data_IF_059029091016
#
_entry.id   IF_059029091016
#
_cell.length_a   1.000
_cell.length_b   1.000
_cell.length_c   1.000
_cell.angle_alpha   90.00
_cell.angle_beta   90.00
_cell.angle_gamma   90.00
#
_symmetry.space_group_name_H-M   'P 1'
#
loop_
_entity.id
_entity.type
_entity.pdbx_description
1 polymer ?
#
# COMPACT_ATOMS: atom_id res chain seq x y z
N UNK A 1 -0.54 8.14 3.97
CA UNK A 1 -1.72 7.38 3.54
C UNK A 1 -1.60 8.70 2.26
N UNK A 2 -2.46 8.46 0.76
CA UNK A 2 -2.47 9.35 -0.23
C UNK A 2 -4.06 8.84 -0.52
N UNK A 3 -5.21 9.52 -1.08
CA UNK A 3 -6.30 9.78 -1.07
C UNK A 3 -5.57 10.03 -2.82
N UNK A 4 -6.62 9.54 -3.46
CA UNK A 4 -6.45 9.29 -4.95
C UNK A 4 -7.88 9.78 -5.36
N UNK A 5 -7.96 10.78 -6.59
CA UNK A 5 -9.35 10.77 -6.74
C UNK A 5 -9.35 9.87 -8.53
N UNK A 6 -10.14 9.45 -8.98
CA UNK A 6 -10.07 8.43 -9.81
C UNK A 6 -10.02 9.36 -11.19
N UNK A 7 -8.99 9.27 -12.08
CA UNK A 7 -8.34 10.38 -12.83
C UNK A 7 -9.18 9.29 -14.51
N UNK A 8 -10.03 9.89 -14.67
CA UNK A 8 -10.73 9.67 -16.41
C UNK A 8 -9.76 9.42 -17.17
N UNK A 9 -9.00 8.00 -17.36
CA UNK A 9 -7.97 8.10 -18.24
C UNK A 9 -6.36 7.99 -17.86
N UNK A 10 -6.03 7.00 -17.16
CA UNK A 10 -4.38 7.48 -17.71
C UNK A 10 -3.87 5.99 -15.98
N UNK A 11 -3.43 4.91 -16.78
CA UNK A 11 -3.11 3.73 -15.85
C UNK A 11 -2.01 4.25 -15.00
N UNK A 12 -2.56 4.37 -13.78
CA UNK A 12 -1.57 4.61 -12.84
C UNK A 12 -0.72 3.75 -11.82
N UNK A 13 0.39 3.86 -12.79
CA UNK A 13 1.21 2.71 -11.94
C UNK A 13 1.99 4.00 -10.77
N UNK A 14 2.07 3.25 -10.11
CA UNK A 14 2.89 3.86 -9.11
C UNK A 14 4.25 3.57 -8.71
N UNK A 15 4.56 2.54 -9.83
CA UNK A 15 5.95 1.70 -9.96
C UNK A 15 6.59 2.73 -11.16
N UNK A 16 6.61 3.75 -11.87
CA UNK A 16 7.11 4.12 -12.97
C UNK A 16 7.76 5.49 -12.26
N UNK A 17 9.00 5.33 -11.48
CA UNK A 17 10.47 5.87 -11.27
C UNK A 17 10.95 6.14 -12.47
N UNK A 18 10.70 5.85 -13.98
CA UNK A 18 11.09 5.63 -15.13
C UNK A 18 10.55 6.57 -16.25
N UNK A 19 9.67 7.64 -16.06
CA UNK A 19 9.79 8.66 -17.13
C UNK A 19 9.82 9.80 -16.89
N UNK A 20 11.22 10.25 -17.09
CA UNK A 20 11.63 11.51 -16.52
C UNK A 20 11.21 12.30 -17.70
N UNK A 21 10.25 13.29 -17.63
CA UNK A 21 9.84 14.44 -17.87
C UNK A 21 10.96 15.49 -17.12
N UNK A 22 11.26 16.96 -17.56
CA UNK A 22 12.07 17.01 -16.75
C UNK A 22 11.21 17.85 -15.35
N UNK A 23 11.55 16.88 -14.17
CA UNK A 23 11.20 16.85 -13.12
C UNK A 23 12.45 17.62 -11.92
N UNK A 24 12.16 18.24 -11.46
CA UNK A 24 12.65 19.14 -10.62
C UNK A 24 12.60 18.95 -9.02
N UNK A 25 13.45 18.31 -8.28
CA UNK A 25 13.43 17.93 -6.63
C UNK A 25 14.61 16.94 -6.85
N UNK A 26 14.39 16.14 -5.34
CA UNK A 26 15.45 15.12 -4.89
C UNK A 26 14.48 13.90 -4.50
N UNK A 27 14.79 13.20 -4.15
CA UNK A 27 14.09 12.37 -3.14
C UNK A 27 15.42 11.51 -2.41
N UNK A 28 15.16 11.51 -0.92
CA UNK A 28 16.13 11.28 -0.03
C UNK A 28 15.72 9.47 0.44
N UNK A 29 16.58 8.93 0.91
CA UNK A 29 16.01 7.78 1.29
C UNK A 29 17.39 7.63 2.74
N UNK A 30 16.62 7.65 4.22
CA UNK A 30 17.21 7.93 5.16
C UNK A 30 18.50 9.10 4.72
N UNK A 31 18.52 10.02 4.38
CA UNK A 31 19.10 11.47 4.05
C UNK A 31 20.37 11.38 3.07
N UNK A 32 19.90 10.30 2.13
CA UNK A 32 20.99 9.55 0.72
C UNK A 32 20.08 9.87 -0.55
N UNK A 33 20.45 10.50 -1.17
CA UNK A 33 19.94 10.69 -2.80
C UNK A 33 19.44 9.19 -3.63
N UNK A 34 18.26 9.22 -3.88
CA UNK A 34 18.00 7.90 -4.70
C UNK A 34 18.70 7.66 -5.69
N UNK A 35 19.44 8.90 -6.08
CA UNK A 35 19.74 8.87 -7.33
C UNK A 35 21.79 7.90 -7.78
N UNK A 36 21.82 8.10 -6.16
CA UNK A 36 23.41 7.77 -5.64
C UNK A 36 23.21 6.07 -5.65
N UNK A 37 22.03 5.58 -5.55
CA UNK A 37 22.03 4.49 -4.85
C UNK A 37 21.27 3.19 -6.02
N UNK A 38 21.94 2.42 -6.09
CA UNK A 38 21.31 1.33 -6.86
C UNK A 38 20.18 0.37 -6.54
N UNK A 39 19.66 0.19 -7.63
CA UNK A 39 18.37 -0.84 -7.12
C UNK A 39 18.39 -1.63 -6.25
N UNK A 40 19.57 -2.41 -6.13
CA UNK A 40 19.91 -2.97 -4.70
C UNK A 40 19.75 -2.75 -3.45
N UNK A 41 20.31 -1.76 -3.14
CA UNK A 41 20.36 -0.98 -2.34
C UNK A 41 19.00 -0.41 -2.53
N UNK A 42 18.37 0.43 -3.04
CA UNK A 42 17.00 1.07 -3.07
C UNK A 42 16.31 0.02 -2.16
N UNK A 43 15.85 -1.48 -2.68
CA UNK A 43 14.86 -2.56 -2.40
C UNK A 43 15.55 -3.04 -1.11
N UNK A 44 16.76 -2.77 -0.63
CA UNK A 44 17.15 -2.96 1.00
C UNK A 44 15.85 -1.91 1.98
N UNK A 45 15.97 -0.61 1.66
CA UNK A 45 14.92 0.41 2.17
C UNK A 45 13.58 -0.27 1.99
N UNK A 46 13.61 0.00 0.80
CA UNK A 46 11.42 -0.28 0.15
C UNK A 46 11.40 -1.33 0.09
N UNK A 47 10.10 -1.45 0.42
CA UNK A 47 9.09 -2.78 0.39
C UNK A 47 7.86 -1.91 -0.44
N UNK A 48 7.53 -2.92 -1.65
CA UNK A 48 6.17 -2.36 -2.37
C UNK A 48 5.56 -3.20 -2.79
N UNK A 49 4.55 -3.37 -2.25
CA UNK A 49 3.01 -3.95 -3.30
C UNK A 49 2.52 -3.54 -3.97
N UNK A 50 2.57 -3.76 -5.26
CA UNK A 50 1.32 -2.93 -6.32
C UNK A 50 -0.32 -3.75 -5.78
N UNK A 51 -1.29 -2.59 -6.63
CA UNK A 51 -2.57 -3.28 -6.63
C UNK A 51 -3.10 -4.50 -7.43
N UNK A 52 -2.02 -4.96 -8.27
CA UNK A 52 -2.24 -5.69 -9.49
C UNK A 52 -1.68 -7.07 -9.62
N UNK A 53 -1.53 -8.02 -9.48
CA UNK A 53 -0.43 -9.17 -9.53
C UNK A 53 -1.29 -10.37 -10.17
N UNK A 54 -0.20 -10.99 -11.43
CA UNK A 54 -0.57 -11.73 -11.94
C UNK A 54 0.33 -12.73 -11.70
N UNK A 55 -0.24 -13.83 -11.13
CA UNK A 55 0.54 -15.64 -10.79
C UNK A 55 0.45 -16.34 -11.59
N UNK A 56 2.01 -16.58 -12.45
CA UNK A 56 2.38 -17.28 -13.71
C UNK A 56 2.63 -18.49 -13.24
N UNK A 57 3.00 -18.89 -11.71
CA UNK A 57 3.67 -20.31 -11.47
C UNK A 57 3.40 -21.07 -10.37
N UNK A 58 3.31 -22.38 -9.90
CA UNK A 58 2.56 -23.16 -8.67
C UNK A 58 3.62 -23.37 -7.58
N UNK A 59 4.03 -21.86 -7.25
CA UNK A 59 5.03 -21.88 -5.86
C UNK A 59 4.32 -21.84 -4.86
N UNK A 60 5.25 -22.54 -3.39
CA UNK A 60 4.25 -22.71 -2.23
C UNK A 60 4.33 -21.26 -1.79
N UNK A 61 3.45 -20.99 -0.61
CA UNK A 61 3.78 -20.17 0.32
C UNK A 61 5.17 -19.46 0.67
N UNK A 62 5.79 -20.58 0.93
CA UNK A 62 7.13 -20.34 1.54
C UNK A 62 7.95 -19.66 0.33
N UNK A 63 7.99 -20.30 -0.45
CA UNK A 63 8.53 -20.11 -1.74
C UNK A 63 8.37 -18.58 -2.21
N UNK A 64 7.03 -18.22 -2.41
CA UNK A 64 6.93 -16.56 -2.53
C UNK A 64 7.63 -16.04 -1.10
N UNK A 65 7.36 -16.49 -0.09
CA UNK A 65 7.65 -15.72 0.74
C UNK A 65 9.31 -15.31 1.26
N UNK A 66 9.90 -16.54 0.88
CA UNK A 66 11.34 -16.53 1.07
C UNK A 66 12.24 -15.08 -0.07
N UNK A 67 11.03 -15.36 -1.51
CA UNK A 67 11.87 -14.37 -2.34
C UNK A 67 11.75 -12.99 -1.93
N UNK A 68 11.35 -12.42 -0.51
CA UNK A 68 11.36 -11.37 0.01
C UNK A 68 12.83 -11.22 0.22
N UNK A 69 13.40 -12.06 0.21
CA UNK A 69 15.27 -12.27 0.50
C UNK A 69 16.09 -11.78 -0.99
N UNK A 70 15.36 -11.60 -1.83
CA UNK A 70 15.83 -11.28 -2.80
C UNK A 70 17.15 -10.05 -2.94
N UNK A 71 16.75 -9.44 -2.56
CA UNK A 71 17.36 -7.95 -2.15
C UNK A 71 18.76 -8.61 -1.70
N UNK A 72 19.24 -9.18 -0.76
CA UNK A 72 20.42 -9.70 -0.17
C UNK A 72 21.22 -11.08 -0.24
N UNK A 73 20.69 -11.60 -1.71
CA UNK A 73 21.38 -12.52 -2.20
C UNK A 73 22.39 -11.96 -4.31
N UNK A 74 22.96 -12.40 -3.81
CA UNK A 74 24.01 -12.54 -5.44
C UNK A 74 23.00 -13.45 -6.39
N UNK A 75 23.31 -13.20 -7.59
CA UNK A 75 22.78 -14.11 -8.51
C UNK A 75 23.02 -15.84 -8.84
N UNK A 76 23.98 -15.69 -7.99
CA UNK A 76 24.48 -17.20 -7.61
C UNK A 76 24.73 -17.89 -6.54
N UNK A 77 23.78 -17.27 -5.67
CA UNK A 77 23.34 -17.51 -4.54
C UNK A 77 22.24 -17.98 -3.69
N UNK A 78 21.96 -18.94 -2.84
CA UNK A 78 20.80 -19.79 -2.96
C UNK A 78 20.69 -19.26 -1.55
N UNK A 79 19.27 -18.81 -0.51
CA UNK A 79 18.53 -18.46 0.45
C UNK A 79 19.55 -19.09 1.48
N UNK A 80 19.85 -18.60 2.59
CA UNK A 80 20.49 -19.40 3.59
C UNK A 80 18.94 -19.76 4.69
N UNK A 81 19.60 -20.94 5.89
CA UNK A 81 18.75 -21.23 6.96
C UNK A 81 18.43 -19.91 7.93
N UNK A 82 19.02 -18.93 7.72
CA UNK A 82 18.86 -17.53 8.18
C UNK A 82 17.44 -16.48 7.55
N UNK A 83 17.17 -16.95 5.91
CA UNK A 83 16.79 -16.58 5.39
C UNK A 83 15.56 -17.33 5.47
N UNK A 84 15.03 -18.31 5.54
CA UNK A 84 14.15 -19.08 5.84
C UNK A 84 13.74 -18.88 6.76
N UNK A 85 14.30 -18.37 8.68
CA UNK A 85 13.96 -18.25 9.52
C UNK A 85 12.93 -16.92 9.40
N UNK A 86 13.56 -15.99 8.54
CA UNK A 86 13.18 -14.64 8.91
C UNK A 86 11.47 -15.06 7.79
N UNK A 87 11.39 -15.50 6.88
CA UNK A 87 10.33 -16.06 5.97
C UNK A 87 9.07 -16.91 7.41
N UNK A 88 9.96 -17.56 7.57
CA UNK A 88 8.74 -18.69 8.80
C UNK A 88 8.68 -16.75 9.43
N UNK A 89 9.16 -16.13 9.83
CA UNK A 89 8.89 -15.60 11.07
C UNK A 89 7.43 -13.98 10.92
N UNK A 90 7.70 -13.91 9.23
CA UNK A 90 7.10 -13.22 8.59
C UNK A 90 5.72 -13.56 8.55
N UNK A 91 5.51 -14.99 8.09
CA UNK A 91 4.37 -15.79 8.05
C UNK A 91 3.86 -15.92 9.69
N UNK A 92 4.24 -15.72 10.53
CA UNK A 92 3.70 -16.02 12.16
C UNK A 92 3.51 -14.70 12.28
N UNK A 93 4.01 -13.60 11.60
CA UNK A 93 3.65 -12.61 12.17
C UNK A 93 2.13 -11.58 11.92
N UNK A 94 2.19 -12.17 10.85
CA UNK A 94 0.60 -12.23 9.89
C UNK A 94 -0.47 -13.41 10.11
N UNK A 95 0.13 -14.74 10.68
CA UNK A 95 -1.07 -15.27 11.11
C UNK A 95 -1.22 -16.57 10.34
N UNK A 96 -0.25 -16.54 9.18
CA UNK A 96 -0.69 -17.21 7.74
C UNK A 96 0.36 -18.12 7.70
N UNK A 97 0.97 -19.07 8.68
CA UNK A 97 2.29 -19.56 9.34
C UNK A 97 1.34 -20.98 8.28
N UNK A 98 0.14 -21.44 8.58
CA UNK A 98 -0.36 -22.29 8.65
C UNK A 98 -1.03 -22.81 6.61
N UNK A 99 -0.77 -21.75 5.62
CA UNK A 99 -0.58 -21.73 4.65
C UNK A 99 1.23 -22.37 3.83
N UNK A 100 1.95 -22.54 4.41
CA UNK A 100 3.41 -21.93 4.05
C UNK A 100 3.57 -23.44 3.12
N UNK A 101 2.95 -24.49 3.20
CA UNK A 101 3.00 -25.46 2.07
C UNK A 101 1.94 -25.79 0.72
N UNK A 102 0.96 -24.63 0.55
CA UNK A 102 -0.12 -24.25 0.09
C UNK A 102 0.24 -23.70 -0.95
N UNK A 103 -0.23 -24.37 -2.35
CA UNK A 103 0.19 -23.55 -4.19
C UNK A 103 -0.31 -21.87 -3.53
N UNK A 104 0.37 -21.36 -3.79
CA UNK A 104 0.08 -19.76 -4.19
C UNK A 104 -1.27 -19.67 -5.18
N UNK A 105 -1.37 -20.04 -5.96
CA UNK A 105 -2.64 -20.44 -6.76
C UNK A 105 -4.07 -20.62 -6.53
N UNK A 106 -3.90 -21.18 -5.40
CA UNK A 106 -4.91 -22.46 -4.66
C UNK A 106 -5.55 -21.24 -3.37
N UNK A 107 -4.90 -20.22 -3.47
CA UNK A 107 -5.34 -19.11 -2.00
C UNK A 107 -6.71 -18.13 -2.64
N UNK A 108 -7.19 -17.64 -2.06
CA UNK A 108 -8.40 -16.25 -1.89
C UNK A 108 -7.04 -15.25 -1.72
N UNK A 109 -8.38 -14.27 -2.22
CA UNK A 109 -7.67 -12.97 -2.99
C UNK A 109 -6.65 -12.48 -1.35
N UNK A 110 -7.60 -12.68 -0.69
CA UNK A 110 -7.06 -11.97 1.20
C UNK A 110 -6.00 -12.74 1.88
N UNK A 111 -6.06 -14.05 1.51
CA UNK A 111 -4.57 -14.92 1.85
C UNK A 111 -3.63 -14.59 0.86
N UNK A 112 -3.73 -14.06 -0.59
CA UNK A 112 -2.29 -13.79 -1.18
C UNK A 112 -2.03 -12.44 -1.27
N UNK A 113 -3.05 -11.68 -0.37
CA UNK A 113 -2.91 -10.36 0.14
C UNK A 113 -1.59 -10.34 0.84
N UNK A 114 -2.07 -11.20 1.63
CA UNK A 114 -1.40 -11.53 3.09
C UNK A 114 0.22 -11.76 2.86
N UNK A 115 0.06 -13.23 2.02
CA UNK A 115 1.51 -13.85 1.46
C UNK A 115 2.66 -12.65 0.46
N UNK A 116 1.70 -11.62 0.01
CA UNK A 116 2.67 -10.67 -1.02
C UNK A 116 3.14 -9.66 0.50
N UNK A 117 2.44 -9.90 1.73
CA UNK A 117 2.68 -9.08 2.93
C UNK A 117 3.73 -9.20 3.38
N UNK A 118 4.05 -10.54 3.58
CA UNK A 118 4.70 -11.48 4.41
C UNK A 118 5.95 -11.80 3.66
N UNK A 119 5.92 -11.82 2.20
CA UNK A 119 7.05 -11.51 1.50
C UNK A 119 7.54 -10.67 1.18
N UNK A 120 7.08 -9.30 1.74
CA UNK A 120 7.76 -8.07 1.70
C UNK A 120 8.11 -7.48 2.90
N UNK A 121 7.44 -8.22 4.26
CA UNK A 121 8.22 -8.22 5.47
C UNK A 121 9.07 -9.02 5.59
N UNK A 122 9.60 -10.13 4.66
CA UNK A 122 10.78 -10.78 5.01
C UNK A 122 12.09 -10.10 3.98
N UNK A 123 11.72 -9.05 3.14
CA UNK A 123 12.62 -8.48 2.93
C UNK A 123 13.50 -7.15 4.06
N UNK A 124 12.84 -7.02 5.06
CA UNK A 124 12.50 -6.08 6.19
C UNK A 124 12.87 -4.69 5.84
N UNK A 125 12.39 -4.05 5.06
CA UNK A 125 12.76 -3.13 4.62
C UNK A 125 12.19 -1.89 5.81
N UNK A 126 12.83 -0.59 5.89
CA UNK A 126 13.04 0.17 6.40
C UNK A 126 11.27 1.07 6.24
N UNK A 127 10.99 1.13 5.16
CA UNK A 127 9.52 1.86 4.56
C UNK A 127 8.97 0.83 3.41
N UNK A 128 7.61 0.94 4.01
CA UNK A 128 6.57 0.28 2.97
C UNK A 128 5.48 0.91 2.27
N UNK A 129 5.43 0.62 0.83
CA UNK A 129 4.37 1.29 -0.04
C UNK A 129 4.03 0.06 -0.68
N UNK A 130 2.58 0.71 -0.08
CA UNK A 130 1.05 -0.17 -0.37
C UNK A 130 0.21 0.34 -1.62
N UNK A 131 0.21 0.35 -2.55
CA UNK A 131 -0.32 0.51 -4.18
C UNK A 131 -2.06 0.35 -3.91
N UNK A 132 -3.08 0.98 -3.28
CA UNK A 132 -4.49 0.45 -2.86
C UNK A 132 -4.51 -0.84 -2.13
N UNK A 133 -3.81 -1.31 -0.80
CA UNK A 133 -3.63 -2.59 -0.84
C UNK A 133 -5.34 -3.36 -0.43
N UNK A 134 -5.99 -2.16 -0.40
CA UNK A 134 -7.53 -2.96 0.16
C UNK A 134 -8.57 -3.23 -0.86
N UNK A 135 -8.01 -2.42 -1.88
CA UNK A 135 -8.74 -2.72 -3.54
C UNK A 135 -8.84 -4.29 -3.52
N UNK A 136 -10.50 -5.04 -4.06
CA UNK A 136 -10.57 -6.18 -3.89
C UNK A 136 -10.80 -7.35 -2.77
N UNK A 137 -10.46 -6.61 -1.56
CA UNK A 137 -11.22 -7.17 -0.41
C UNK A 137 -12.36 -6.90 0.25
N UNK A 138 -13.21 -7.94 1.06
CA UNK A 138 -14.51 -7.98 1.02
C UNK A 138 -14.12 -6.43 2.40
N UNK A 139 -15.20 -5.97 2.88
CA UNK A 139 -15.09 -5.06 3.90
C UNK A 139 -14.58 -5.60 5.45
N UNK A 140 -14.70 -6.95 5.63
CA UNK A 140 -14.14 -7.56 6.72
C UNK A 140 -12.46 -7.81 6.71
N UNK A 141 -12.27 -8.00 5.17
CA UNK A 141 -10.68 -8.46 5.63
C UNK A 141 -10.08 -6.86 4.92
N UNK A 142 -10.70 -6.09 4.53
CA UNK A 142 -9.95 -4.22 4.44
C UNK A 142 -10.07 -4.11 6.07
N UNK A 143 -10.61 -3.67 6.82
CA UNK A 143 -10.25 -3.74 8.29
C UNK A 143 -9.37 -4.70 9.08
N UNK A 144 -9.40 -6.03 8.86
CA UNK A 144 -8.40 -6.71 9.23
C UNK A 144 -6.67 -6.27 8.68
N UNK A 145 -6.73 -5.97 7.32
CA UNK A 145 -5.99 -5.44 6.30
C UNK A 145 -5.37 -4.15 7.15
N UNK A 146 -5.78 -3.04 6.98
CA UNK A 146 -5.20 -1.97 8.14
C UNK A 146 -5.40 -1.83 9.33
N UNK A 147 -5.55 -3.04 10.45
CA UNK A 147 -5.18 -3.13 11.75
C UNK A 147 -4.02 -3.96 11.51
N UNK A 148 -3.93 -4.93 10.44
CA UNK A 148 -1.87 -5.04 10.54
C UNK A 148 -1.59 -3.87 10.10
N UNK A 149 -1.74 -2.98 9.20
CA UNK A 149 -0.52 -1.81 8.85
C UNK A 149 -0.49 -0.83 10.05
N UNK A 150 -1.49 -0.85 10.63
CA UNK A 150 -1.35 0.11 12.11
C UNK A 150 -0.38 -0.79 12.86
N UNK A 151 -0.41 -1.79 13.15
CA UNK A 151 0.37 -2.50 14.48
C UNK A 151 1.71 -2.67 13.68
N UNK A 152 2.46 -2.42 12.19
CA UNK A 152 3.28 -2.79 11.65
C UNK A 152 4.14 -0.97 11.61
N UNK A 153 3.23 -0.37 11.89
CA UNK A 153 3.69 1.47 11.50
C UNK A 153 3.92 1.59 13.08
N UNK A 154 3.57 1.04 14.16
CA UNK A 154 3.65 1.28 15.97
C UNK A 154 4.83 0.18 16.04
N UNK A 155 5.28 -0.66 15.63
CA UNK A 155 6.39 -1.09 15.97
C UNK A 155 7.55 -0.19 14.93
N UNK A 156 7.53 0.29 14.34
CA UNK A 156 8.13 1.48 13.85
C UNK A 156 8.93 1.45 12.21
N UNK A 157 8.15 0.59 11.49
CA UNK A 157 7.92 0.74 9.83
C UNK A 157 6.71 2.12 9.45
N UNK A 158 7.81 2.69 8.58
CA UNK A 158 7.01 4.08 7.63
C UNK A 158 6.47 2.93 6.50
N UNK A 159 5.21 3.35 6.59
CA UNK A 159 3.73 2.97 5.73
C UNK A 159 3.74 4.01 5.00
N UNK A 160 3.32 4.40 3.84
CA UNK A 160 2.85 5.08 2.64
C UNK A 160 1.98 3.74 1.63
N UNK A 161 0.63 4.20 1.68
CA UNK A 161 -0.51 3.87 1.21
C UNK A 161 -1.15 4.51 0.53
N UNK A 162 -1.64 4.06 -0.50
CA UNK A 162 -2.61 5.14 -1.52
C UNK A 162 -4.38 3.95 -1.02
N UNK A 163 -5.41 5.04 -1.57
CA UNK A 163 -6.35 4.60 -0.93
C UNK A 163 -7.46 5.34 -1.81
N UNK A 164 -8.83 4.57 -2.71
CA UNK A 164 -9.69 5.56 -3.38
C UNK A 164 -10.97 5.57 -2.53
N UNK A 165 -10.84 5.25 -0.94
CA UNK A 165 -11.45 5.56 0.14
C UNK A 165 -11.41 6.24 1.37
N UNK A 166 -11.73 7.68 1.15
CA UNK A 166 -11.26 9.06 2.07
C UNK A 166 -11.67 8.37 3.28
N UNK A 167 -12.68 7.43 3.84
CA UNK A 167 -12.72 6.68 4.94
C UNK A 167 -11.56 5.91 5.64
N UNK A 168 -10.88 5.34 5.14
CA UNK A 168 -9.72 4.97 5.48
C UNK A 168 -8.60 5.53 6.27
N UNK A 169 -8.53 7.16 5.82
CA UNK A 169 -7.70 7.92 6.63
C UNK A 169 -8.32 8.26 7.89
N UNK A 170 -8.97 8.47 8.61
CA UNK A 170 -9.97 8.07 9.94
C UNK A 170 -9.46 7.01 10.50
N UNK A 171 -9.33 5.69 9.83
CA UNK A 171 -9.47 4.30 10.22
C UNK A 171 -7.81 4.05 10.59
N UNK A 172 -6.97 4.31 9.76
CA UNK A 172 -5.39 3.98 9.51
C UNK A 172 -4.27 4.92 8.89
N UNK A 173 -4.58 5.93 9.54
CA UNK A 173 -3.60 6.92 8.99
C UNK A 173 -3.30 8.32 10.22
N UNK A 174 -2.13 8.49 10.14
CA UNK A 174 -1.37 9.86 11.08
C UNK A 174 -0.85 10.66 10.57
N UNK A 175 -0.90 10.58 8.83
CA UNK A 175 -1.02 11.45 7.98
C UNK A 175 -1.58 10.97 6.45
N UNK A 176 -2.34 12.75 5.73
CA UNK A 176 -2.92 11.81 4.54
C UNK A 176 -2.67 13.37 3.86
N UNK A 177 -2.41 12.81 2.58
CA UNK A 177 -2.17 13.69 1.40
C UNK A 177 -3.59 13.24 0.28
N UNK A 178 -3.89 14.57 -0.48
CA UNK A 178 -5.38 14.54 -0.91
C UNK A 178 -4.64 14.76 -2.48
N UNK A 179 -4.31 14.26 -3.43
CA UNK A 179 -4.16 14.11 -4.89
C UNK A 179 -4.76 14.14 -5.51
N UNK A 180 -4.92 14.65 -6.65
CA UNK A 180 -5.74 15.09 -8.19
C UNK A 180 -4.80 15.54 -9.22
N UNK A 181 -5.21 14.99 -10.16
CA UNK A 181 -4.15 15.42 -11.37
C UNK A 181 -2.31 15.60 -11.48
N UNK A 182 -2.10 14.38 -10.93
CA UNK A 182 -0.57 14.85 -9.84
C UNK A 182 -0.03 15.94 -9.22
N UNK A 183 -1.33 16.60 -8.95
CA UNK A 183 -0.96 17.91 -7.81
C UNK A 183 -1.53 17.20 -6.19
N UNK A 184 -0.82 17.93 -5.39
CA UNK A 184 -1.44 17.92 -3.91
C UNK A 184 -2.05 18.97 -3.93
N UNK A 185 -3.96 18.70 -3.55
CA UNK A 185 -4.97 19.67 -3.12
C UNK A 185 -4.00 19.88 -1.44
N UNK A 186 -3.79 18.67 -0.42
CA UNK A 186 -3.52 19.28 0.82
C UNK A 186 -2.83 17.81 1.33
N UNK A 187 -2.21 18.27 2.89
CA UNK A 187 -1.24 17.26 2.96
C UNK A 187 -1.06 17.23 4.66
N UNK A 188 -1.58 16.75 5.57
CA UNK A 188 -1.90 16.98 7.21
C UNK A 188 -2.52 15.91 8.12
N UNK A 189 -2.40 16.15 9.25
CA UNK A 189 -3.26 15.48 9.57
C UNK A 189 -5.47 15.17 9.05
N UNK A 190 -5.15 13.67 9.54
CA UNK A 190 -6.76 13.34 8.79
C UNK A 190 -7.40 14.08 8.94
N UNK A 191 -8.01 14.93 9.92
CA UNK A 191 -8.93 16.08 10.61
C UNK A 191 -9.05 17.46 9.78
N UNK A 192 -7.58 17.35 9.40
CA UNK A 192 -7.83 19.02 8.61
C UNK A 192 -7.59 18.77 7.47
N UNK A 193 -6.81 17.55 6.43
CA UNK A 193 -6.98 17.63 5.06
C UNK A 193 -8.40 16.92 4.60
N UNK A 194 -9.07 16.09 4.99
CA UNK A 194 -10.18 15.56 4.73
C UNK A 194 -11.59 15.77 5.33
N UNK A 195 -11.47 16.85 4.49
CA UNK A 195 -12.57 18.14 4.39
C UNK A 195 -13.31 17.99 3.61
N UNK A 196 -14.90 18.85 3.78
CA UNK A 196 -16.01 18.48 2.98
C UNK A 196 -15.30 19.21 1.08
N UNK A 197 -14.79 20.16 1.66
CA UNK A 197 -14.21 21.04 0.40
C UNK A 197 -13.11 20.25 -0.67
N UNK A 198 -12.61 20.03 0.19
CA UNK A 198 -11.50 19.01 -0.32
C UNK A 198 -11.50 17.81 -0.85
N UNK A 199 -12.76 17.16 -0.53
CA UNK A 199 -13.06 15.74 -1.09
C UNK A 199 -14.09 15.98 -2.17
N UNK A 200 -14.56 17.40 -1.99
CA UNK A 200 -15.53 18.30 -3.29
C UNK A 200 -14.75 18.82 -4.58
N UNK A 201 -13.46 18.80 -4.12
CA UNK A 201 -12.63 19.58 -4.75
C UNK A 201 -11.67 18.24 -5.69
N UNK A 202 -11.69 17.06 -4.99
CA UNK A 202 -10.90 15.61 -5.14
C UNK A 202 -11.90 14.82 -6.40
N UNK A 203 -12.67 15.09 -5.76
CA UNK A 203 -14.33 13.97 -6.51
C UNK A 203 -15.38 14.54 -7.48
N UNK A 204 -15.71 15.80 -7.76
CA UNK A 204 -16.44 16.53 -7.85
C UNK A 204 -17.87 16.03 -7.79
N UNK A 205 -17.72 15.90 -6.60
CA UNK A 205 -19.16 15.44 -5.49
C UNK A 205 -19.59 16.60 -4.64
N UNK A 206 -20.39 16.49 -4.05
CA UNK A 206 -20.47 17.20 -2.54
C UNK A 206 -20.87 15.83 -1.68
N UNK A 207 -19.67 16.03 -0.24
CA UNK A 207 -19.56 15.12 0.48
C UNK A 207 -19.69 15.78 1.49
N UNK A 208 -20.57 14.64 2.50
CA UNK A 208 -20.65 15.00 3.95
C UNK A 208 -19.72 14.52 4.88
N UNK A 209 -19.56 15.25 5.49
CA UNK A 209 -19.18 14.30 7.08
C UNK A 209 -19.71 14.44 8.11
N UNK A 210 -19.68 13.14 8.72
CA UNK A 210 -20.64 12.99 10.25
C UNK A 210 -19.65 12.41 11.06
N UNK A 211 -19.57 13.34 11.96
CA UNK A 211 -19.16 12.67 13.75
C UNK A 211 -19.96 11.44 13.71
N UNK A 212 -19.28 10.11 13.95
CA UNK A 212 -19.95 9.35 14.75
C UNK A 212 -19.90 8.90 15.97
N UNK A 213 -18.44 9.51 16.43
CA UNK A 213 -18.07 9.56 18.16
C UNK A 213 -16.36 9.90 18.10
N UNK A 214 -16.18 10.42 19.56
CA UNK A 214 -14.22 11.11 19.27
C UNK A 214 -13.91 10.82 18.52
N UNK A 215 -13.38 9.40 17.69
CA UNK A 215 -12.37 9.41 17.15
C UNK A 215 -13.23 9.10 15.60
N UNK A 216 -13.90 9.19 15.42
CA UNK A 216 -14.60 8.62 13.50
C UNK A 216 -15.53 9.14 12.97
N UNK A 217 -14.83 9.79 12.00
CA UNK A 217 -15.59 10.74 11.04
C UNK A 217 -16.20 9.74 9.42
N UNK A 218 -17.21 10.39 8.92
CA UNK A 218 -17.58 8.96 7.78
C UNK A 218 -17.78 10.08 6.53
N UNK A 219 -17.13 9.32 5.64
CA UNK A 219 -17.47 9.92 4.11
C UNK A 219 -18.67 9.94 3.62
N UNK A 220 -19.96 10.87 3.44
CA UNK A 220 -21.00 10.07 2.98
C UNK A 220 -20.91 11.12 1.47
N UNK A 221 -21.25 10.27 0.56
CA UNK A 221 -21.25 10.97 -1.13
C UNK A 221 -22.52 11.28 -1.25
N UNK A 222 -22.77 12.90 -1.75
CA UNK A 222 -24.65 12.66 -1.81
C UNK A 222 -24.79 12.27 -3.34
N UNK A 223 -25.73 12.14 -3.95
CA UNK A 223 -26.18 11.62 -5.42
C UNK A 223 -26.12 13.05 -5.80
N UNK A 224 -25.38 13.18 -7.28
CA UNK A 224 -25.33 14.37 -8.03
C UNK A 224 -26.87 13.94 -8.87
N UNK A 225 -27.24 15.47 -9.29
CA UNK A 225 -29.01 15.19 -9.88
C UNK A 225 -28.47 14.87 -11.45
N UNK A 226 -27.60 13.78 -11.63
CA UNK A 226 -27.33 13.81 -13.04
C UNK A 226 -28.36 13.79 -13.79
N UNK A 227 -28.38 14.39 -14.72
CA UNK A 227 -29.74 14.34 -15.76
C UNK A 227 -28.98 13.85 -16.85
N UNK A 228 -30.30 12.94 -17.10
CA UNK A 228 -29.57 11.45 -18.02
C UNK A 228 -30.59 11.57 -19.31
N UNK A 229 -30.11 12.52 -20.97
CA UNK A 229 -31.09 12.57 -21.75
C UNK A 229 -31.08 10.94 -22.39
N UNK A 230 -32.03 10.40 -21.21
CA UNK A 230 -32.67 9.38 -21.83
C UNK A 230 -33.72 9.16 -23.25
#
# INVERSE_FOLDING_TARGET
MVIESIDEGGDGDLATVQERHDKFGEILINGENIEALSFSQISKHIGYIPQSHVSSFPFTVFDVVLMGRAPYLNLTQSPRAEDEKIAIKSLKTLGIYDLKDKEYTNLSGGERQLVFLARVLTQQPDILILDEPTSHLDFGNQIKLLEIIDRLAEAGLSVIMSSHFPDHAFLSSTKVAIMKNKKLIDFGAPGDVVTEDNLKEAYYIDVKLIELDENRKVCVPMKTNLKLDL
#
